data_IF_731172165482
#
_entry.id   IF_731172165482
#
_cell.length_a   1.000
_cell.length_b   1.000
_cell.length_c   1.000
_cell.angle_alpha   90.00
_cell.angle_beta   90.00
_cell.angle_gamma   90.00
#
_symmetry.space_group_name_H-M   'P 1'
#
loop_
_entity.id
_entity.type
_entity.pdbx_description
1 polymer ?
#
# COMPACT_ATOMS: atom_id res chain seq x y z
N UNK A 1 -0.81 0.08 -29.19
CA UNK A 1 -0.41 1.40 -28.87
C UNK A 1 -1.56 2.30 -28.76
N UNK A 2 -2.27 2.03 -29.66
CA UNK A 2 -3.81 3.48 -29.35
C UNK A 2 -4.47 2.89 -28.18
N UNK A 3 -4.89 1.73 -28.07
CA UNK A 3 -5.29 1.81 -26.62
C UNK A 3 -4.86 1.88 -25.06
N UNK A 4 -3.51 1.74 -24.93
CA UNK A 4 -2.28 1.39 -23.95
C UNK A 4 -2.01 3.18 -23.77
N UNK A 5 -2.11 3.97 -25.11
CA UNK A 5 -2.10 5.77 -24.90
C UNK A 5 -3.25 6.33 -24.21
N UNK A 6 -4.81 5.51 -24.85
CA UNK A 6 -5.96 5.95 -23.99
C UNK A 6 -6.06 5.60 -22.71
N UNK A 7 -5.30 5.05 -22.00
CA UNK A 7 -5.52 3.73 -20.76
C UNK A 7 -4.77 4.83 -20.14
N UNK A 8 -3.47 5.43 -20.45
CA UNK A 8 -2.54 6.08 -19.96
C UNK A 8 -3.29 7.26 -19.43
N UNK A 9 -3.41 8.05 -20.61
CA UNK A 9 -4.56 9.35 -20.96
C UNK A 9 -5.42 9.19 -19.35
N UNK A 10 -6.01 7.96 -19.28
CA UNK A 10 -7.19 7.72 -18.51
C UNK A 10 -7.27 7.87 -16.95
N UNK A 11 -5.59 6.53 -17.11
CA UNK A 11 -4.96 6.96 -15.47
C UNK A 11 -4.47 8.30 -15.27
N UNK A 12 -3.75 9.23 -16.20
CA UNK A 12 -3.47 10.52 -15.86
C UNK A 12 -4.25 11.30 -15.37
N UNK A 13 -5.93 11.40 -15.94
CA UNK A 13 -6.77 11.91 -15.75
C UNK A 13 -7.45 11.99 -14.25
N UNK A 14 -7.47 10.71 -13.70
CA UNK A 14 -7.81 10.24 -12.60
C UNK A 14 -6.91 10.73 -11.08
N UNK A 15 -5.51 10.75 -11.83
CA UNK A 15 -4.66 11.42 -10.88
C UNK A 15 -4.84 12.91 -10.86
N UNK A 16 -4.90 13.50 -11.70
CA UNK A 16 -4.99 14.99 -11.56
C UNK A 16 -6.50 15.07 -11.15
N UNK A 17 -7.68 14.61 -11.40
CA UNK A 17 -8.97 14.52 -10.51
C UNK A 17 -8.46 14.43 -8.89
N UNK A 18 -7.68 13.26 -8.72
CA UNK A 18 -7.76 13.18 -6.87
C UNK A 18 -6.89 13.97 -6.25
N UNK A 19 -5.68 14.86 -7.40
CA UNK A 19 -5.18 16.28 -6.95
C UNK A 19 -5.65 17.55 -6.57
N UNK A 20 -6.82 17.51 -7.61
CA UNK A 20 -7.21 18.98 -8.28
C UNK A 20 -8.63 19.40 -6.90
N UNK A 21 -8.88 17.91 -6.28
CA UNK A 21 -10.18 17.66 -5.45
C UNK A 21 -9.72 18.27 -3.78
N UNK A 22 -9.07 18.72 -3.31
CA UNK A 22 -8.08 18.76 -1.92
C UNK A 22 -7.57 19.83 -1.91
N UNK A 23 -7.99 20.46 -0.56
CA UNK A 23 -7.41 22.33 -0.54
C UNK A 23 -7.26 21.52 1.61
N UNK A 24 -7.34 20.57 1.74
CA UNK A 24 -6.29 20.13 3.07
C UNK A 24 -5.39 19.98 2.91
N UNK A 25 -4.67 20.15 4.06
CA UNK A 25 -3.31 20.13 4.37
C UNK A 25 -3.04 19.32 4.80
N UNK A 26 -2.29 17.82 4.00
CA UNK A 26 -2.09 16.52 3.90
C UNK A 26 -1.22 16.57 5.58
N UNK A 27 -1.13 15.77 6.62
CA UNK A 27 -0.42 15.42 7.48
C UNK A 27 0.47 14.60 7.08
N UNK A 28 1.83 14.53 7.48
CA UNK A 28 2.89 13.54 7.20
C UNK A 28 2.44 12.15 7.51
N UNK A 29 1.80 10.96 6.46
CA UNK A 29 1.42 9.69 6.48
C UNK A 29 0.70 9.43 7.78
N UNK A 30 -0.51 10.51 7.55
CA UNK A 30 -1.78 10.75 8.00
C UNK A 30 -2.79 9.62 7.05
N UNK A 31 -4.35 9.16 7.50
CA UNK A 31 -5.11 8.58 6.81
C UNK A 31 -4.91 8.80 5.42
N UNK A 32 -5.73 9.91 5.18
CA UNK A 32 -5.75 10.50 3.70
C UNK A 32 -4.48 10.30 3.01
N UNK A 33 -3.63 10.59 3.46
CA UNK A 33 -1.93 10.40 2.71
C UNK A 33 -1.90 9.23 1.92
N UNK A 34 -1.73 8.06 3.24
CA UNK A 34 -1.51 6.46 2.61
C UNK A 34 -2.89 6.02 2.14
N UNK A 35 -3.90 6.35 2.13
CA UNK A 35 -5.22 6.38 1.62
C UNK A 35 -4.66 6.31 -0.11
N UNK A 36 -4.35 7.67 -0.49
CA UNK A 36 -3.97 8.67 -1.67
C UNK A 36 -2.92 7.71 -2.28
N UNK A 37 -1.67 7.05 -1.58
CA UNK A 37 -0.60 6.58 -2.04
C UNK A 37 -1.07 5.28 -2.20
N UNK A 38 -2.26 4.47 -1.45
CA UNK A 38 -2.69 2.89 -1.91
C UNK A 38 -3.62 3.21 -3.02
N UNK A 39 -4.49 4.40 -3.22
CA UNK A 39 -4.76 4.29 -4.70
C UNK A 39 -4.03 4.77 -6.00
N UNK A 40 -2.99 5.57 -5.84
CA UNK A 40 -1.61 5.85 -6.43
C UNK A 40 -1.34 4.63 -7.04
N UNK A 41 -0.48 3.84 -5.88
CA UNK A 41 -0.41 2.35 -6.41
C UNK A 41 -1.20 1.01 -6.83
N UNK A 42 -2.10 1.02 -6.89
CA UNK A 42 -3.40 0.45 -7.17
C UNK A 42 -3.08 1.01 -8.85
N UNK A 43 -3.68 1.79 -9.44
CA UNK A 43 -3.46 2.87 -10.50
C UNK A 43 -2.24 2.07 -11.19
N UNK A 44 -1.09 2.12 -10.33
CA UNK A 44 0.26 1.96 -11.23
C UNK A 44 0.03 0.78 -11.35
N UNK A 45 -0.02 -0.27 -10.62
CA UNK A 45 -0.18 -2.22 -10.96
C UNK A 45 -1.10 -1.99 -12.19
N UNK A 46 -2.56 -1.61 -12.51
CA UNK A 46 -3.48 -1.71 -13.14
C UNK A 46 -2.86 -1.16 -14.55
N UNK A 47 -2.21 0.39 -14.56
CA UNK A 47 -1.52 0.86 -15.60
C UNK A 47 -0.22 -0.19 -16.59
N UNK A 48 0.58 -0.41 -15.27
CA UNK A 48 1.87 -1.58 -15.98
C UNK A 48 1.08 -3.28 -16.13
N UNK A 49 0.21 -3.65 -15.48
CA UNK A 49 -0.12 -5.45 -16.01
C UNK A 49 -0.59 -4.53 -17.68
N UNK A 50 -1.28 -3.76 -17.53
CA UNK A 50 -2.54 -3.54 -18.94
C UNK A 50 -1.33 -3.14 -20.06
N UNK A 51 -0.43 -2.28 -19.68
CA UNK A 51 0.86 -2.21 -20.67
C UNK A 51 1.60 -3.71 -21.13
N UNK A 52 1.93 -4.26 -20.12
CA UNK A 52 2.72 -6.02 -20.36
C UNK A 52 1.42 -6.49 -21.17
N UNK A 53 0.25 -6.54 -21.28
CA UNK A 53 -0.47 -7.43 -21.75
C UNK A 53 -0.59 -6.95 -23.23
N UNK A 54 0.09 -5.25 -24.02
CA UNK A 54 -0.04 -4.51 -25.01
C UNK A 54 1.01 -4.62 -25.38
N UNK A 55 1.93 -5.82 -25.27
CA UNK A 55 3.39 -5.79 -25.52
C UNK A 55 4.99 -4.71 -24.96
N UNK A 56 4.38 -3.56 -24.22
CA UNK A 56 5.18 -2.41 -23.41
C UNK A 56 6.24 -3.75 -22.66
N UNK A 57 7.28 -3.38 -23.32
CA UNK A 57 8.47 -4.02 -22.63
C UNK A 57 9.18 -3.42 -21.19
N UNK A 58 9.37 -3.91 -20.02
CA UNK A 58 9.88 -3.71 -19.11
C UNK A 58 9.20 -2.62 -17.78
N UNK A 59 7.72 -2.40 -18.49
CA UNK A 59 6.62 -1.74 -17.28
C UNK A 59 6.53 -2.77 -16.27
N UNK A 60 6.41 -3.81 -16.24
CA UNK A 60 6.28 -4.64 -15.22
C UNK A 60 6.85 -4.40 -14.10
N UNK A 61 8.25 -3.51 -13.86
CA UNK A 61 9.27 -3.27 -12.87
C UNK A 61 8.17 -2.23 -12.05
N UNK A 62 7.56 -1.50 -12.82
CA UNK A 62 7.05 -0.52 -12.18
C UNK A 62 5.66 -0.89 -11.51
N UNK A 63 5.00 -2.04 -11.68
CA UNK A 63 3.84 -2.77 -10.96
C UNK A 63 4.92 -3.10 -9.23
N UNK A 64 5.76 -3.41 -9.73
CA UNK A 64 6.52 -3.96 -8.73
C UNK A 64 6.51 -3.23 -7.62
N UNK A 65 7.08 -1.18 -7.78
CA UNK A 65 7.11 -0.46 -6.69
C UNK A 65 5.84 -0.71 -6.61
N UNK A 66 4.49 -0.18 -6.95
CA UNK A 66 3.18 -0.26 -6.87
C UNK A 66 2.98 -0.81 -5.96
N UNK A 67 2.64 -2.50 -5.79
CA UNK A 67 2.87 -3.33 -4.81
C UNK A 67 3.87 -2.97 -3.79
N UNK A 68 4.59 -2.50 -3.52
CA UNK A 68 5.51 -2.85 -2.84
C UNK A 68 5.53 -1.57 -1.74
N UNK A 69 4.62 -0.29 -2.38
CA UNK A 69 4.01 0.94 -1.82
C UNK A 69 2.86 0.45 -1.15
N UNK A 70 1.99 0.02 -1.56
CA UNK A 70 0.72 -0.29 -1.03
C UNK A 70 0.53 -1.60 0.34
N UNK A 71 1.60 -2.31 0.09
CA UNK A 71 2.33 -2.96 1.21
C UNK A 71 3.07 -2.68 2.50
N UNK A 72 3.15 -1.52 2.07
CA UNK A 72 4.03 -0.37 2.97
C UNK A 72 3.19 0.63 3.58
N UNK A 73 2.03 0.95 3.20
CA UNK A 73 1.22 1.63 3.45
C UNK A 73 0.07 1.02 4.13
N UNK A 74 0.24 -0.42 3.99
CA UNK A 74 -0.99 -1.82 4.60
C UNK A 74 -0.24 -1.68 5.86
N UNK A 75 0.86 -2.07 5.98
CA UNK A 75 1.35 -1.78 7.45
C UNK A 75 1.52 -0.98 7.97
N UNK A 76 2.10 0.09 7.78
CA UNK A 76 2.02 0.99 8.56
C UNK A 76 0.16 1.67 9.04
N UNK A 77 -0.92 1.39 8.46
CA UNK A 77 -2.03 1.66 8.50
C UNK A 77 -2.56 0.89 9.37
N UNK A 78 -1.67 -0.18 9.35
CA UNK A 78 -2.57 -1.61 10.21
C UNK A 78 -2.28 -1.17 11.83
N UNK A 79 -0.66 -0.90 11.86
CA UNK A 79 -0.25 -0.25 13.24
C UNK A 79 -0.59 0.73 13.76
N UNK A 80 -0.69 1.92 13.31
CA UNK A 80 -1.68 3.23 13.91
C UNK A 80 -3.10 2.67 14.02
N UNK A 81 -3.78 2.04 13.30
CA UNK A 81 -5.05 1.13 13.94
C UNK A 81 -4.88 0.52 14.77
N UNK A 82 -4.15 -0.40 15.12
CA UNK A 82 -3.87 -1.18 16.09
C UNK A 82 -3.56 -0.15 17.71
N UNK A 83 -2.27 0.63 17.49
CA UNK A 83 -1.89 1.65 18.55
C UNK A 83 -3.28 2.24 19.01
N UNK A 84 -4.55 2.74 18.23
CA UNK A 84 -5.35 3.49 18.55
C UNK A 84 -6.77 2.42 19.20
N UNK A 85 -6.54 1.13 18.61
CA UNK A 85 -8.18 0.26 18.85
C UNK A 85 -7.77 -0.65 19.03
N UNK A 86 -6.82 -1.42 19.64
CA UNK A 86 -5.99 -2.84 19.44
C UNK A 86 -6.45 -3.42 18.24
N UNK A 87 -6.78 -4.95 18.50
CA UNK A 87 -7.59 -5.76 17.40
C UNK A 87 -9.08 -5.86 17.17
N UNK A 88 -9.95 -4.60 18.25
CA UNK A 88 -11.00 -3.77 18.30
C UNK A 88 -11.53 -4.35 16.43
N UNK A 89 -11.98 -4.98 16.33
CA UNK A 89 -12.89 -4.77 14.96
C UNK A 89 -11.95 -5.19 13.51
N UNK A 90 -10.88 -5.60 13.60
CA UNK A 90 -9.50 -5.84 12.92
C UNK A 90 -9.52 -6.41 11.85
N UNK A 91 -10.81 -7.61 11.57
CA UNK A 91 -11.22 -8.36 10.58
C UNK A 91 -12.22 -7.88 9.65
N UNK A 92 -13.08 -6.99 10.77
CA UNK A 92 -14.09 -6.57 9.65
C UNK A 92 -13.98 -5.21 8.96
N UNK A 93 -13.06 -4.07 9.19
CA UNK A 93 -12.47 -2.83 9.00
C UNK A 93 -11.54 -3.64 7.03
N UNK A 94 -10.98 -4.65 7.25
CA UNK A 94 -10.23 -5.20 6.11
C UNK A 94 -10.59 -6.28 5.04
N UNK A 95 -11.63 -6.73 5.37
CA UNK A 95 -12.71 -7.40 4.59
C UNK A 95 -13.59 -6.41 3.66
N UNK A 96 -14.31 -5.01 4.57
CA UNK A 96 -14.69 -3.84 4.06
C UNK A 96 -13.75 -3.09 2.72
N UNK A 97 -12.83 -2.93 3.58
CA UNK A 97 -11.80 -1.97 2.69
C UNK A 97 -11.10 -2.64 1.76
N UNK A 98 -10.96 -3.59 1.62
CA UNK A 98 -9.97 -4.25 1.04
C UNK A 98 -11.00 -5.54 0.12
N UNK A 99 -11.07 -6.78 0.94
CA UNK A 99 -11.51 -7.87 0.05
C UNK A 99 -12.44 -7.46 -0.95
N UNK A 100 -14.07 -6.37 -0.07
CA UNK A 100 -15.21 -6.14 -0.76
C UNK A 100 -14.83 -5.76 -2.32
N UNK A 101 -14.54 -4.41 -2.42
CA UNK A 101 -13.85 -3.86 -3.51
C UNK A 101 -12.70 -4.73 -4.60
N UNK A 102 -12.25 -5.66 -4.06
CA UNK A 102 -11.29 -6.87 -4.66
C UNK A 102 -12.57 -7.54 -5.41
N UNK A 103 -13.04 -7.96 -4.67
CA UNK A 103 -14.57 -9.52 -5.27
C UNK A 103 -15.36 -8.43 -6.07
N UNK A 104 -15.83 -7.16 -6.16
CA UNK A 104 -16.92 -6.34 -7.12
C UNK A 104 -15.95 -6.25 -8.33
N UNK A 105 -14.52 -5.72 -8.31
CA UNK A 105 -13.49 -5.41 -9.61
C UNK A 105 -13.53 -6.61 -10.45
N UNK A 106 -13.05 -7.82 -9.66
CA UNK A 106 -12.55 -9.14 -9.95
C UNK A 106 -14.23 -9.84 -10.71
N UNK A 107 -15.41 -9.97 -10.53
CA UNK A 107 -16.65 -10.18 -10.58
C UNK A 107 -16.85 -9.23 -12.10
N UNK A 108 -16.72 -8.15 -11.86
CA UNK A 108 -17.11 -7.30 -12.98
C UNK A 108 -16.40 -7.79 -14.16
N UNK A 109 -14.64 -7.58 -14.09
CA UNK A 109 -13.87 -8.54 -14.63
C UNK A 109 -14.24 -9.35 -15.25
N UNK A 110 -14.73 -10.45 -14.73
CA UNK A 110 -14.87 -12.12 -15.15
C UNK A 110 -16.20 -11.93 -15.93
N UNK A 111 -16.96 -10.97 -16.01
CA UNK A 111 -18.26 -10.78 -16.54
C UNK A 111 -17.82 -10.37 -17.89
N UNK A 112 -17.29 -9.08 -18.03
CA UNK A 112 -16.92 -8.19 -18.99
C UNK A 112 -16.01 -9.09 -19.89
N UNK A 113 -15.31 -10.10 -19.50
CA UNK A 113 -14.34 -10.68 -20.04
C UNK A 113 -15.14 -12.22 -20.55
N UNK A 114 -16.24 -12.62 -20.27
CA UNK A 114 -17.24 -13.68 -20.42
C UNK A 114 -16.60 -14.85 -20.30
N UNK A 115 -15.95 -14.86 -19.05
CA UNK A 115 -15.02 -15.97 -18.26
C UNK A 115 -15.49 -16.43 -17.10
N UNK A 116 -16.74 -15.81 -16.88
CA UNK A 116 -16.63 -16.11 -15.48
C UNK A 116 -17.57 -17.72 -14.78
N UNK A 117 -17.24 -18.45 -14.12
CA UNK A 117 -17.81 -19.76 -13.34
C UNK A 117 -17.70 -19.23 -12.27
N UNK A 118 -19.28 -19.91 -11.87
CA UNK A 118 -19.56 -19.81 -10.48
C UNK A 118 -18.77 -20.33 -9.38
N UNK A 119 -17.85 -21.73 -10.00
CA UNK A 119 -17.04 -22.75 -9.19
C UNK A 119 -15.89 -22.16 -8.96
N UNK A 120 -15.04 -21.43 -9.99
CA UNK A 120 -13.86 -20.77 -9.76
C UNK A 120 -14.19 -19.31 -9.11
N UNK A 121 -14.84 -18.45 -9.38
CA UNK A 121 -15.30 -17.39 -8.26
C UNK A 121 -15.55 -17.33 -6.17
N UNK A 122 -16.42 -18.53 -6.20
CA UNK A 122 -16.10 -18.73 -5.14
C UNK A 122 -15.27 -19.58 -4.24
N UNK A 123 -14.36 -19.94 -5.12
CA UNK A 123 -13.08 -21.14 -4.88
C UNK A 123 -11.92 -19.73 -4.85
N UNK A 124 -12.15 -18.54 -5.63
CA UNK A 124 -11.54 -17.52 -5.25
C UNK A 124 -11.62 -16.49 -3.92
N UNK A 125 -13.09 -16.32 -3.79
CA UNK A 125 -13.96 -15.93 -2.64
C UNK A 125 -13.39 -16.19 -1.22
N UNK A 126 -12.80 -17.76 -0.95
CA UNK A 126 -12.55 -18.66 -0.51
C UNK A 126 -10.91 -18.86 -0.15
N UNK A 127 -10.56 -17.99 -0.96
CA UNK A 127 -8.61 -17.66 -1.06
C UNK A 127 -8.61 -18.97 -1.13
N UNK A 128 -8.97 -20.15 -2.10
CA UNK A 128 -8.06 -21.32 -2.10
C UNK A 128 -7.61 -21.18 -4.02
N UNK A 129 -8.46 -20.90 -4.48
CA UNK A 129 -7.86 -20.85 -6.03
C UNK A 129 -8.05 -19.67 -6.43
N UNK A 130 -7.08 -19.17 -7.73
CA UNK A 130 -7.14 -17.32 -8.31
C UNK A 130 -8.41 -17.22 -9.05
N UNK A 131 -9.41 -16.87 -9.31
CA UNK A 131 -9.96 -16.80 -10.31
C UNK A 131 -9.07 -16.14 -11.67
N UNK A 132 -8.37 -15.32 -11.34
CA UNK A 132 -7.54 -14.37 -12.45
C UNK A 132 -5.52 -14.85 -12.07
N UNK A 133 -5.07 -14.03 -12.79
CA UNK A 133 -3.93 -14.26 -12.84
C UNK A 133 -3.21 -13.12 -11.86
N UNK A 134 -3.66 -12.24 -11.57
CA UNK A 134 -3.61 -11.18 -10.70
C UNK A 134 -4.14 -11.32 -8.98
N UNK A 135 -5.00 -12.35 -9.02
CA UNK A 135 -5.97 -12.92 -7.59
C UNK A 135 -4.18 -13.24 -6.39
N UNK A 136 -3.24 -13.52 -6.52
CA UNK A 136 -2.50 -13.65 -5.96
C UNK A 136 -1.90 -12.63 -4.81
N UNK A 137 -1.98 -11.09 -5.43
CA UNK A 137 -1.54 -9.92 -4.66
C UNK A 137 -3.01 -10.30 -3.36
N UNK A 138 -4.07 -10.81 -3.54
CA UNK A 138 -5.41 -10.94 -2.78
C UNK A 138 -4.94 -11.67 -1.56
N UNK A 139 -4.41 -13.13 -1.88
CA UNK A 139 -4.28 -13.63 -1.06
C UNK A 139 -3.13 -13.63 -0.21
N UNK A 140 -1.87 -12.85 -0.89
CA UNK A 140 -0.83 -11.93 0.12
C UNK A 140 -1.00 -11.33 0.83
N UNK A 141 -1.73 -10.07 0.45
CA UNK A 141 -2.51 -9.09 1.55
C UNK A 141 -3.01 -9.45 2.92
N UNK A 142 -3.81 -10.66 2.62
CA UNK A 142 -4.53 -11.79 3.71
C UNK A 142 -3.60 -12.00 4.72
N UNK A 143 -2.84 -12.79 4.15
CA UNK A 143 -1.62 -13.62 4.95
C UNK A 143 -0.62 -12.76 5.87
N UNK A 144 -0.62 -11.23 4.93
CA UNK A 144 0.05 -10.41 5.95
C UNK A 144 -0.52 -9.99 6.87
N UNK A 145 -2.29 -9.83 6.79
CA UNK A 145 -2.75 -9.44 8.17
C UNK A 145 -2.80 -10.26 8.90
N UNK A 146 -2.92 -11.58 8.48
CA UNK A 146 -2.89 -12.64 9.94
C UNK A 146 -1.91 -13.05 10.53
N UNK A 147 -0.56 -12.81 9.87
CA UNK A 147 0.48 -12.98 10.21
C UNK A 147 0.48 -11.47 11.06
N UNK A 148 0.23 -10.57 11.09
CA UNK A 148 0.22 -9.25 11.96
C UNK A 148 -0.94 -9.46 13.20
N UNK A 149 -2.41 -10.31 12.43
CA UNK A 149 -2.91 -10.49 13.77
C UNK A 149 -2.17 -11.63 14.86
N UNK A 150 -1.32 -12.36 14.22
CA UNK A 150 -1.43 -13.56 15.34
C UNK A 150 -0.28 -12.97 16.00
N UNK A 151 0.63 -12.42 15.67
CA UNK A 151 2.00 -11.67 15.97
C UNK A 151 1.04 -10.69 17.25
N UNK A 152 0.35 -9.45 16.93
CA UNK A 152 -0.14 -8.71 17.76
C UNK A 152 -0.93 -9.36 18.80
N UNK A 153 -1.41 -10.14 18.87
CA UNK A 153 -2.28 -11.40 19.64
C UNK A 153 -1.66 -12.01 20.69
N UNK A 154 -0.40 -12.92 20.38
CA UNK A 154 0.97 -13.72 21.47
C UNK A 154 1.54 -12.87 21.61
N UNK A 155 2.56 -12.04 21.32
CA UNK A 155 3.44 -11.07 21.78
C UNK A 155 2.36 -9.93 22.27
N UNK A 156 2.98 -9.29 23.74
CA UNK A 156 2.84 -7.99 24.42
C UNK A 156 3.54 -7.40 24.67
N UNK A 157 4.69 -7.61 24.36
CA UNK A 157 5.96 -6.44 24.30
C UNK A 157 5.92 -6.25 22.61
N UNK A 158 6.21 -4.99 22.73
CA UNK A 158 6.01 -4.27 21.70
C UNK A 158 7.45 -3.99 20.54
N UNK A 159 8.66 -4.54 21.08
CA UNK A 159 10.23 -4.69 20.54
C UNK A 159 9.52 -6.67 19.99
N UNK A 160 9.30 -7.64 21.21
CA UNK A 160 9.26 -8.29 20.13
C UNK A 160 8.22 -8.85 19.26
N UNK A 161 7.16 -7.79 19.04
CA UNK A 161 6.01 -7.67 18.44
C UNK A 161 6.88 -7.55 16.88
N UNK A 162 7.36 -6.49 16.74
CA UNK A 162 8.65 -6.47 15.94
C UNK A 162 9.33 -7.13 15.26
N UNK A 163 10.41 -7.59 16.43
CA UNK A 163 10.94 -8.71 16.24
C UNK A 163 10.59 -10.00 14.94
N UNK A 164 9.27 -10.05 15.81
CA UNK A 164 8.63 -11.40 15.20
C UNK A 164 8.06 -10.99 14.07
N UNK A 165 7.57 -10.20 13.38
CA UNK A 165 6.95 -9.45 12.23
C UNK A 165 8.06 -9.98 11.36
N UNK A 166 9.49 -9.25 11.56
CA UNK A 166 10.93 -9.39 10.91
C UNK A 166 11.19 -10.52 10.45
N UNK A 167 11.11 -11.29 11.66
CA UNK A 167 11.63 -12.89 11.75
C UNK A 167 10.40 -13.40 10.80
N UNK A 168 9.56 -13.49 11.03
CA UNK A 168 8.63 -14.35 10.04
C UNK A 168 8.42 -14.01 8.85
N UNK A 169 8.53 -12.62 8.26
CA UNK A 169 8.77 -12.19 7.11
C UNK A 169 9.78 -12.67 6.22
N UNK A 170 11.01 -12.60 7.02
CA UNK A 170 12.47 -12.75 6.95
C UNK A 170 12.10 -14.70 6.51
N UNK A 171 12.01 -15.43 7.51
CA UNK A 171 11.63 -16.87 6.94
C UNK A 171 10.44 -17.35 5.89
N UNK A 172 9.84 -16.40 5.99
CA UNK A 172 8.58 -16.39 4.76
C UNK A 172 9.44 -15.88 3.37
N UNK A 173 10.11 -15.31 3.12
CA UNK A 173 11.15 -14.71 2.17
C UNK A 173 12.14 -15.82 1.64
N UNK A 174 12.43 -16.18 2.95
CA UNK A 174 13.57 -17.47 2.85
C UNK A 174 12.94 -19.12 2.10
N UNK A 175 12.02 -18.88 2.46
CA UNK A 175 10.70 -20.04 2.21
C UNK A 175 10.59 -20.03 0.42
N UNK A 176 10.20 -19.12 0.16
CA UNK A 176 9.47 -18.26 -1.11
C UNK A 176 10.83 -18.26 -1.72
N UNK A 177 11.37 -18.06 -1.84
CA UNK A 177 13.31 -17.96 -2.55
C UNK A 177 13.32 -19.42 -2.85
N UNK A 178 13.26 -19.74 -1.77
CA UNK A 178 14.07 -21.25 -2.25
C UNK A 178 13.44 -22.59 -2.89
N UNK A 179 12.03 -22.57 -2.29
CA UNK A 179 11.37 -24.14 -2.64
C UNK A 179 10.45 -23.64 -3.74
N UNK A 180 9.95 -22.25 -3.80
CA UNK A 180 8.73 -21.82 -4.67
C UNK A 180 9.14 -20.71 -5.61
N UNK A 181 10.47 -20.26 -6.22
CA UNK A 181 11.38 -19.69 -6.91
C UNK A 181 10.89 -20.45 -8.32
N UNK A 182 9.85 -19.29 -8.93
CA UNK A 182 9.25 -19.97 -9.73
C UNK A 182 10.30 -19.07 -11.01
N UNK A 183 10.69 -20.42 -11.90
CA UNK A 183 11.86 -19.85 -13.29
C UNK A 183 10.94 -18.85 -13.81
N UNK A 184 9.98 -19.05 -14.53
CA UNK A 184 9.61 -17.96 -15.34
C UNK A 184 9.66 -16.04 -14.80
N UNK A 185 9.16 -16.29 -13.48
CA UNK A 185 9.18 -14.76 -12.85
C UNK A 185 9.93 -14.96 -11.22
N UNK A 186 11.11 -15.29 -11.56
CA UNK A 186 11.48 -16.11 -9.79
C UNK A 186 11.43 -14.78 -8.97
N UNK A 187 11.64 -13.79 -8.83
CA UNK A 187 11.39 -12.76 -7.75
C UNK A 187 10.94 -11.75 -7.54
N UNK A 188 9.74 -11.95 -7.81
CA UNK A 188 8.68 -10.46 -7.97
C UNK A 188 7.66 -10.56 -6.52
N UNK A 189 7.33 -11.85 -5.72
CA UNK A 189 7.06 -12.03 -4.67
C UNK A 189 8.10 -11.39 -3.39
N UNK A 190 9.05 -12.16 -3.67
CA UNK A 190 10.22 -12.46 -3.10
C UNK A 190 10.64 -10.57 -2.68
N UNK A 191 10.74 -9.98 -3.70
CA UNK A 191 11.24 -8.73 -3.83
C UNK A 191 10.19 -7.67 -2.55
N UNK A 192 9.03 -8.01 -2.14
CA UNK A 192 8.26 -6.79 -2.01
C UNK A 192 7.73 -7.48 -0.72
N UNK A 193 8.29 -8.61 0.11
CA UNK A 193 7.84 -9.39 1.09
C UNK A 193 8.38 -8.33 2.39
N UNK A 194 9.39 -7.58 2.57
CA UNK A 194 10.11 -7.10 3.73
C UNK A 194 9.15 -5.04 3.74
N UNK A 195 7.87 -5.11 2.26
CA UNK A 195 7.64 -3.81 2.63
C UNK A 195 6.64 -3.60 3.33
N UNK A 196 5.75 -4.86 3.81
CA UNK A 196 4.85 -4.65 4.73
C UNK A 196 5.04 -4.34 6.03
N UNK A 197 6.77 -5.13 6.62
CA UNK A 197 6.94 -5.02 7.95
C UNK A 197 7.63 -3.96 8.41
N UNK A 198 8.31 -3.12 6.95
CA UNK A 198 8.95 -2.06 6.78
C UNK A 198 7.88 -0.85 7.28
N UNK A 199 6.81 -0.77 6.90
CA UNK A 199 5.34 -0.05 6.94
C UNK A 199 5.02 -0.19 7.96
N UNK A 200 5.64 -1.44 8.97
CA UNK A 200 5.32 -1.44 10.39
C UNK A 200 6.22 -0.79 11.34
N UNK A 201 7.22 -0.82 10.86
CA UNK A 201 8.35 0.16 11.24
C UNK A 201 8.50 1.22 11.18
N UNK A 202 8.02 1.97 10.13
CA UNK A 202 7.49 3.29 10.05
C UNK A 202 6.80 3.69 10.80
N UNK A 203 5.55 2.75 10.96
CA UNK A 203 4.38 3.71 12.22
C UNK A 203 5.43 3.86 12.69
N UNK A 204 5.75 2.66 13.97
CA UNK A 204 6.60 2.42 15.43
C UNK A 204 7.68 3.83 15.33
N UNK A 205 8.17 4.47 14.59
CA UNK A 205 8.65 5.22 14.27
C UNK A 205 8.34 6.70 14.49
N UNK A 206 7.25 6.42 13.97
CA UNK A 206 6.63 7.76 13.41
C UNK A 206 7.07 9.06 14.15
N UNK A 207 6.83 9.46 15.19
CA UNK A 207 7.19 10.54 16.02
C UNK A 207 8.75 10.89 15.94
N UNK A 208 9.74 9.63 15.47
CA UNK A 208 11.18 10.22 15.71
C UNK A 208 11.90 10.73 14.03
N UNK A 209 10.80 9.89 13.00
CA UNK A 209 11.17 10.14 11.98
C UNK A 209 10.38 12.01 11.63
N UNK A 210 9.19 11.98 11.43
CA UNK A 210 8.44 12.85 11.99
C UNK A 210 9.36 14.60 12.87
N UNK A 211 10.11 13.91 13.76
CA UNK A 211 11.07 15.23 14.37
C UNK A 211 12.34 15.33 13.32
N UNK A 212 12.72 13.80 12.78
CA UNK A 212 14.07 14.27 11.58
C UNK A 212 13.87 15.16 10.80
N UNK A 213 12.56 14.49 10.15
CA UNK A 213 12.37 14.91 9.13
C UNK A 213 11.97 16.69 8.86
N UNK A 214 11.37 17.24 10.00
CA UNK A 214 11.33 19.04 10.40
C UNK A 214 12.47 19.32 10.59
N UNK A 215 13.19 18.84 11.36
CA UNK A 215 14.71 19.38 11.99
C UNK A 215 15.70 19.39 10.44
N UNK A 216 15.48 18.17 9.59
CA UNK A 216 15.98 18.56 8.03
C UNK A 216 15.99 19.98 7.28
N UNK A 217 14.30 19.67 7.05
CA UNK A 217 13.62 20.72 7.01
C UNK A 217 14.28 22.23 6.97
N UNK A 218 13.82 22.37 8.87
CA UNK A 218 14.69 23.75 9.16
C UNK A 218 15.83 23.86 8.61
N UNK A 219 16.51 22.78 8.54
CA UNK A 219 18.40 22.73 8.38
C UNK A 219 18.72 23.32 6.90
N UNK A 220 17.57 22.82 5.81
CA UNK A 220 17.48 23.05 4.55
C UNK A 220 17.24 24.26 4.09
N UNK A 221 15.99 24.87 4.85
CA UNK A 221 15.38 26.37 4.98
C UNK A 221 16.66 27.44 5.09
N UNK A 222 17.71 26.52 6.13
CA UNK A 222 18.51 27.42 6.08
C UNK A 222 20.04 27.45 5.65
N UNK A 223 20.04 26.21 5.07
CA UNK A 223 21.51 26.24 3.98
C UNK A 223 21.08 26.35 2.42
N UNK A 224 19.77 26.25 2.16
CA UNK A 224 19.54 26.75 0.77
C UNK A 224 18.90 27.87 0.42
N UNK A 225 19.15 29.11 0.17
CA UNK A 225 18.37 30.27 0.44
C UNK A 225 17.45 31.06 -0.38
N UNK A 226 16.94 31.80 0.25
CA UNK A 226 15.55 32.59 -0.77
C UNK A 226 14.45 31.81 -1.13
N UNK A 227 13.69 32.14 -0.30
CA UNK A 227 12.38 32.59 -0.69
C UNK A 227 11.37 33.18 1.00
N UNK A 228 10.88 34.27 0.33
CA UNK A 228 10.63 35.41 1.88
C UNK A 228 9.73 35.00 2.85
N UNK A 229 9.99 35.07 4.05
CA UNK A 229 8.63 34.49 5.12
C UNK A 229 8.48 35.87 4.87
N UNK A 230 6.10 35.33 4.93
CA UNK A 230 5.74 36.45 4.53
C UNK A 230 4.08 35.40 5.61
N UNK A 231 4.49 36.04 6.91
CA UNK A 231 3.88 36.38 8.39
C UNK A 231 2.57 35.50 8.53
N UNK A 232 2.65 35.00 9.73
CA UNK A 232 2.07 35.35 10.66
C UNK A 232 1.17 36.74 10.66
N UNK A 233 -0.15 36.56 10.48
CA UNK A 233 -1.00 37.39 10.92
C UNK A 233 -1.55 37.27 12.62
N UNK A 234 -0.56 37.97 13.53
CA UNK A 234 -0.71 37.91 15.18
C UNK A 234 -2.01 39.15 14.77
N UNK A 235 -3.18 38.47 15.01
CA UNK A 235 -4.04 39.70 15.67
C UNK A 235 -4.11 39.60 16.99
N UNK A 236 -3.27 40.29 17.74
CA UNK A 236 -3.30 40.36 19.70
C UNK A 236 -3.31 41.79 19.25
N UNK A 237 -4.50 42.60 19.55
CA UNK A 237 -4.91 43.80 20.68
C UNK A 237 -3.58 44.10 21.51
N UNK A 238 -3.20 45.48 21.78
CA UNK A 238 -3.39 45.98 23.01
C UNK A 238 -3.05 48.01 23.06
N UNK A 239 -3.59 48.68 23.60
CA UNK A 239 -3.69 49.71 23.94
C UNK A 239 -2.32 50.63 23.71
N UNK A 240 -2.73 52.12 23.66
CA UNK A 240 -2.04 53.28 23.37
C UNK A 240 -2.80 54.29 23.07
#
# INVERSE_FOLDING_TARGET
MKYFAFLTFLIFTCYLLGFVKKPEKYQWMDRNYTTAIKGFSILTVVWAHSGARLSVGGIQFIAGIGVALFLMCSGYGLEVSYEKNRLKGFWKKRLLSVCLPFWGVELVGLLVTGTFSIKTYLLDFCFLKSATSYGWFMRYIVLCYLIFYVVKRLIKDSRMQTMALFGTFTIWFVLESVFFANPDMPFLRARQMLSFPAGVLLAVNKYKIERTLTRAKNILILTGGYSRPSLHGNNTTECG
#
